data_IF_305694444542
#
_entry.id   IF_305694444542
#
_cell.length_a   1.000
_cell.length_b   1.000
_cell.length_c   1.000
_cell.angle_alpha   90.00
_cell.angle_beta   90.00
_cell.angle_gamma   90.00
#
_symmetry.space_group_name_H-M   'P 1'
#
loop_
_entity.id
_entity.type
_entity.pdbx_description
1 polymer ?
#
# COMPACT_ATOMS: atom_id res chain seq x y z
N UNK A 1 10.38 17.50 -3.14
CA UNK A 1 9.45 16.62 -2.19
C UNK A 1 7.80 17.39 -2.53
N UNK A 2 7.45 18.16 -2.35
CA UNK A 2 5.78 17.77 -2.52
C UNK A 2 5.60 17.98 -3.54
N UNK A 3 6.01 18.13 -5.07
CA UNK A 3 5.32 17.25 -6.16
C UNK A 3 5.43 15.69 -5.86
N UNK A 4 6.46 15.38 -5.40
CA UNK A 4 6.45 13.95 -5.43
C UNK A 4 5.74 13.27 -4.40
N UNK A 5 5.15 13.75 -3.25
CA UNK A 5 4.07 13.50 -2.24
C UNK A 5 2.77 13.58 -3.12
N UNK A 6 2.68 14.60 -3.78
CA UNK A 6 1.38 14.91 -4.30
C UNK A 6 0.75 13.62 -5.50
N UNK A 7 1.82 13.56 -6.28
CA UNK A 7 2.12 12.33 -7.10
C UNK A 7 1.47 11.15 -6.70
N UNK A 8 2.23 10.63 -5.44
CA UNK A 8 2.16 9.28 -4.79
C UNK A 8 0.62 9.64 -4.23
N UNK A 9 0.38 10.31 -4.04
CA UNK A 9 -1.13 10.77 -2.97
C UNK A 9 -2.39 10.00 -4.75
N UNK A 10 -1.84 10.88 -5.58
CA UNK A 10 -2.77 10.64 -7.54
C UNK A 10 -2.74 9.23 -7.54
N UNK A 11 -1.79 8.64 -7.56
CA UNK A 11 -1.61 7.05 -7.54
C UNK A 11 -2.02 5.96 -6.78
N UNK A 12 -2.04 6.42 -5.36
CA UNK A 12 -2.70 5.61 -4.39
C UNK A 12 -3.85 5.72 -4.48
N UNK A 13 -4.96 6.91 -4.04
CA UNK A 13 -5.92 7.32 -5.16
C UNK A 13 -6.38 6.51 -6.38
N UNK A 14 -5.37 6.09 -7.16
CA UNK A 14 -6.16 5.41 -8.57
C UNK A 14 -5.37 4.08 -8.41
N UNK A 15 -4.93 3.94 -7.47
CA UNK A 15 -4.68 2.06 -7.49
C UNK A 15 -5.89 1.24 -6.38
N UNK A 16 -6.29 2.77 -5.64
CA UNK A 16 -7.24 2.06 -4.77
C UNK A 16 -8.83 2.47 -5.47
N UNK A 17 -8.92 3.09 -6.58
CA UNK A 17 -10.21 2.95 -7.29
C UNK A 17 -9.93 1.62 -8.11
N UNK A 18 -8.91 1.29 -8.66
CA UNK A 18 -8.89 0.18 -9.51
C UNK A 18 -9.14 -1.05 -8.86
N UNK A 19 -8.17 -1.33 -7.78
CA UNK A 19 -8.58 -2.22 -7.35
C UNK A 19 -9.70 -2.36 -6.49
N UNK A 20 -10.59 -1.30 -6.39
CA UNK A 20 -11.76 -1.36 -5.60
C UNK A 20 -12.93 -1.84 -6.40
N UNK A 21 -12.56 -1.74 -7.80
CA UNK A 21 -13.37 -1.56 -9.37
C UNK A 21 -13.51 -2.61 -9.91
N UNK A 22 -12.27 -2.81 -9.88
CA UNK A 22 -11.73 -4.29 -10.87
C UNK A 22 -10.85 -5.09 -10.18
N UNK A 23 -10.19 -5.27 -9.03
CA UNK A 23 -9.41 -5.89 -8.41
C UNK A 23 -7.86 -6.08 -8.82
N UNK A 24 -7.56 -4.98 -9.66
CA UNK A 24 -6.60 -4.97 -10.63
C UNK A 24 -6.00 -4.00 -10.38
N UNK A 25 -3.99 -4.24 -9.75
CA UNK A 25 -3.50 -3.12 -9.59
C UNK A 25 -2.22 -3.10 -10.75
N UNK A 26 -2.26 -2.07 -11.82
CA UNK A 26 -1.67 -2.55 -13.01
C UNK A 26 -0.22 -2.46 -12.41
N UNK A 27 0.44 -2.97 -13.43
CA UNK A 27 2.40 -3.23 -13.18
C UNK A 27 2.32 -1.09 -13.56
N UNK A 28 1.82 -1.20 -14.53
CA UNK A 28 2.09 0.65 -14.96
C UNK A 28 2.33 1.47 -13.23
N UNK A 29 1.09 1.44 -12.95
CA UNK A 29 0.71 1.76 -11.37
C UNK A 29 2.25 1.42 -10.57
N UNK A 30 2.02 0.43 -10.13
CA UNK A 30 2.98 -0.13 -9.84
C UNK A 30 4.90 0.41 -9.38
N UNK A 31 4.95 0.55 -10.73
CA UNK A 31 6.49 0.82 -11.14
C UNK A 31 5.97 2.62 -11.17
N UNK A 32 5.47 2.87 -11.45
CA UNK A 32 4.89 4.67 -11.34
C UNK A 32 5.48 5.20 -9.84
N UNK A 33 4.52 4.44 -9.40
CA UNK A 33 4.55 5.04 -7.73
C UNK A 33 5.91 4.17 -7.15
N UNK A 34 6.39 3.29 -7.43
CA UNK A 34 8.01 3.20 -7.22
C UNK A 34 8.68 4.41 -7.35
N UNK A 35 8.98 5.09 -8.87
CA UNK A 35 9.59 5.75 -9.21
C UNK A 35 9.41 6.86 -8.01
N UNK A 36 7.66 7.83 -8.09
CA UNK A 36 7.87 8.56 -7.28
C UNK A 36 8.05 8.49 -5.68
N UNK A 37 7.95 6.97 -4.94
CA UNK A 37 8.41 6.50 -3.83
C UNK A 37 10.14 6.80 -3.77
N UNK A 38 10.76 6.22 -4.34
CA UNK A 38 12.14 5.98 -4.57
C UNK A 38 12.96 7.86 -4.77
N UNK A 39 12.19 8.54 -5.29
CA UNK A 39 12.32 10.07 -5.09
C UNK A 39 12.54 10.81 -4.03
N UNK A 40 11.18 10.49 -3.59
CA UNK A 40 10.57 10.71 -2.31
C UNK A 40 11.73 10.57 -1.41
N UNK A 41 12.13 9.22 -0.99
CA UNK A 41 13.14 9.07 0.24
C UNK A 41 14.49 9.09 -0.34
N UNK A 42 14.79 8.93 -1.75
CA UNK A 42 16.12 10.36 -1.87
C UNK A 42 16.13 11.44 -1.50
N UNK A 43 15.62 12.54 -1.59
CA UNK A 43 15.07 13.48 -1.25
C UNK A 43 14.91 13.76 0.03
N UNK A 44 14.62 12.73 0.70
CA UNK A 44 14.65 12.76 1.88
C UNK A 44 15.40 12.18 3.30
N UNK A 45 16.70 11.29 2.35
CA UNK A 45 18.11 11.11 3.41
C UNK A 45 17.70 9.76 3.60
N UNK A 46 16.56 8.87 3.55
CA UNK A 46 16.46 7.79 3.94
C UNK A 46 16.17 6.32 2.92
N UNK A 47 16.11 6.81 2.07
CA UNK A 47 16.29 5.68 0.61
C UNK A 47 16.83 4.24 1.09
N UNK A 48 18.63 4.26 1.48
CA UNK A 48 18.58 3.11 1.92
C UNK A 48 18.09 2.03 2.95
N UNK A 49 17.96 2.91 4.10
CA UNK A 49 17.33 2.07 4.91
C UNK A 49 15.51 1.31 4.43
N UNK A 50 15.41 2.32 3.95
CA UNK A 50 13.76 1.85 3.65
C UNK A 50 13.51 0.94 2.04
N UNK A 51 14.90 1.35 1.77
CA UNK A 51 14.78 0.14 0.52
C UNK A 51 14.68 -1.55 0.56
N UNK A 52 15.82 -1.39 2.10
CA UNK A 52 15.92 -2.53 2.69
C UNK A 52 14.57 -3.37 3.59
N UNK A 53 13.80 -2.36 4.12
CA UNK A 53 12.91 -2.73 4.67
C UNK A 53 11.55 -3.19 3.79
N UNK A 54 11.12 -2.66 2.65
CA UNK A 54 10.93 -2.78 1.47
C UNK A 54 10.86 -4.11 0.67
N UNK A 55 12.50 -4.72 0.72
CA UNK A 55 12.80 -5.80 0.72
C UNK A 55 12.25 -7.00 1.25
N UNK A 56 12.38 -6.70 2.24
CA UNK A 56 11.97 -7.34 3.48
C UNK A 56 10.33 -7.69 3.36
N UNK A 57 9.56 -6.35 3.29
CA UNK A 57 8.64 -7.00 2.81
C UNK A 57 7.87 -7.33 1.76
N UNK A 58 8.29 -7.50 0.55
CA UNK A 58 8.75 -7.95 -0.55
C UNK A 58 8.23 -9.46 -0.61
N UNK A 59 9.73 -9.66 0.19
CA UNK A 59 9.67 -11.17 0.32
C UNK A 59 8.52 -11.90 1.15
N UNK A 60 8.13 -10.98 2.21
CA UNK A 60 7.08 -11.26 3.03
C UNK A 60 5.49 -11.41 2.64
N UNK A 61 5.62 -10.65 1.06
CA UNK A 61 4.55 -10.21 0.92
C UNK A 61 4.26 -10.88 -0.13
N UNK A 62 5.74 -11.27 -1.27
CA UNK A 62 5.33 -12.39 -2.07
C UNK A 62 4.88 -14.18 -1.64
N UNK A 63 5.50 -14.62 0.38
CA UNK A 63 5.09 -15.68 0.67
C UNK A 63 3.48 -15.90 0.56
N UNK A 64 3.08 -14.62 1.52
CA UNK A 64 1.46 -14.36 1.52
C UNK A 64 0.66 -14.78 0.21
N UNK A 65 1.07 -13.77 -0.85
CA UNK A 65 0.42 -14.13 -2.42
C UNK A 65 0.98 -16.03 -2.89
N UNK A 66 1.69 -16.62 -2.56
CA UNK A 66 2.00 -18.01 -2.49
C UNK A 66 1.34 -18.55 -1.67
N UNK A 67 0.56 -18.35 -0.50
CA UNK A 67 -0.18 -19.00 0.18
C UNK A 67 -1.54 -18.10 -0.04
N UNK A 68 -1.68 -17.52 -0.89
CA UNK A 68 -3.70 -17.63 -1.38
C UNK A 68 -4.15 -16.21 -0.45
N UNK A 69 -3.59 -15.66 0.37
CA UNK A 69 -3.97 -14.52 1.17
C UNK A 69 -4.26 -13.26 0.86
N UNK A 70 -3.60 -12.75 -0.07
CA UNK A 70 -3.92 -11.65 -1.12
C UNK A 70 -3.67 -12.00 -2.46
N UNK A 71 -4.03 -11.03 -3.26
CA UNK A 71 -3.20 -10.94 -4.89
C UNK A 71 -1.68 -10.14 -5.23
N UNK A 72 -1.87 -10.52 -6.57
CA UNK A 72 -0.94 -10.57 -6.41
C UNK A 72 -0.32 -8.64 -6.69
N UNK A 73 -1.46 -8.33 -7.36
CA UNK A 73 -1.53 -7.02 -7.13
C UNK A 73 -0.78 -6.26 -5.73
N UNK A 74 -1.14 -6.71 -4.67
CA UNK A 74 -0.96 -5.67 -3.57
C UNK A 74 0.25 -6.73 -3.05
N UNK A 75 0.92 -7.63 -3.02
CA UNK A 75 2.02 -8.35 -3.51
C UNK A 75 3.17 -7.25 -3.71
N UNK A 76 3.16 -6.71 -5.04
CA UNK A 76 3.94 -5.95 -5.13
C UNK A 76 3.67 -4.34 -5.17
N UNK A 77 2.62 -3.84 -4.80
CA UNK A 77 2.19 -2.82 -4.29
C UNK A 77 2.23 -2.19 -2.93
N UNK A 78 2.11 -3.17 -2.08
CA UNK A 78 2.62 -2.77 -0.83
C UNK A 78 4.18 -2.81 -0.77
N UNK A 79 5.19 -3.33 -0.70
CA UNK A 79 6.71 -3.03 -0.93
C UNK A 79 6.88 -1.50 -1.57
N UNK A 80 6.75 -1.14 -2.46
CA UNK A 80 6.44 -0.45 -3.49
C UNK A 80 6.02 1.11 -2.51
N UNK A 81 5.06 1.05 -2.00
CA UNK A 81 5.07 2.18 -0.58
C UNK A 81 5.36 2.37 0.01
N UNK A 82 6.23 0.92 0.50
CA UNK A 82 7.01 1.03 1.83
C UNK A 82 8.35 1.58 1.46
N UNK A 83 8.63 1.59 0.66
CA UNK A 83 10.44 2.44 -0.13
C UNK A 83 9.81 4.17 0.37
N UNK A 84 8.58 4.71 0.04
CA UNK A 84 8.33 6.40 0.69
C UNK A 84 8.38 6.56 2.42
N UNK A 85 8.02 5.02 2.62
CA UNK A 85 7.81 5.67 4.52
C UNK A 85 9.08 5.60 5.26
N UNK A 86 9.28 6.68 5.81
CA UNK A 86 10.71 6.47 7.15
C UNK A 86 10.58 5.21 7.72
N UNK A 87 11.78 4.86 7.82
CA UNK A 87 11.98 3.68 8.92
C UNK A 87 11.33 3.91 9.51
N UNK A 88 11.39 4.80 10.51
CA UNK A 88 10.74 4.83 11.87
C UNK A 88 9.47 4.87 12.25
N UNK A 89 8.67 5.10 10.50
CA UNK A 89 7.32 4.54 11.20
C UNK A 89 6.96 3.67 10.22
N UNK A 90 7.96 2.88 9.71
CA UNK A 90 7.45 1.83 8.89
C UNK A 90 6.72 0.39 9.88
N UNK A 91 7.00 0.27 10.98
CA UNK A 91 6.15 -0.58 12.01
C UNK A 91 4.55 -0.44 12.16
N UNK A 92 4.49 1.00 11.99
CA UNK A 92 3.48 1.66 12.39
C UNK A 92 2.70 2.01 11.29
N UNK A 93 3.07 1.60 10.30
CA UNK A 93 2.30 1.72 8.57
C UNK A 93 1.97 0.20 8.61
N UNK A 94 2.66 -0.58 8.78
CA UNK A 94 2.11 -1.87 9.05
C UNK A 94 1.27 -2.55 9.24
N UNK A 95 1.58 -1.92 11.06
CA UNK A 95 0.21 -2.15 12.01
C UNK A 95 -1.51 -1.03 11.45
N UNK A 96 -1.20 -0.28 10.91
CA UNK A 96 -2.10 0.38 10.01
C UNK A 96 -3.06 -0.24 9.31
N UNK A 97 -1.61 -0.80 8.06
CA UNK A 97 -2.53 -1.61 7.15
C UNK A 97 -3.73 -3.04 7.65
N UNK A 98 -2.93 -3.21 8.58
CA UNK A 98 -3.59 -4.77 9.22
C UNK A 98 -4.90 -4.05 9.83
N UNK A 99 -4.70 -2.85 10.35
CA UNK A 99 -6.28 -2.02 11.19
C UNK A 99 -7.07 -1.66 9.77
N UNK A 100 -6.55 -1.12 9.07
CA UNK A 100 -7.78 -0.21 7.84
C UNK A 100 -7.96 -2.20 7.03
N UNK A 101 -7.17 -2.67 6.70
CA UNK A 101 -7.29 -3.89 6.21
C UNK A 101 -8.23 -4.97 6.94
N UNK A 102 -8.18 -4.76 8.41
CA UNK A 102 -9.66 -5.41 8.73
C UNK A 102 -10.83 -4.42 8.81
N UNK A 103 -10.53 -3.26 8.85
CA UNK A 103 -12.04 -2.52 8.80
C UNK A 103 -12.56 -2.77 7.07
N UNK A 104 -11.75 -2.80 5.80
CA UNK A 104 -12.02 -3.51 4.43
C UNK A 104 -12.46 -4.80 4.69
N UNK A 105 -12.20 -5.41 5.15
CA UNK A 105 -12.64 -7.19 5.69
C UNK A 105 -13.66 -6.98 5.87
N UNK A 106 -14.21 -6.43 7.25
CA UNK A 106 -15.32 -6.17 8.04
C UNK A 106 -16.43 -5.30 6.44
N UNK A 107 -15.84 -4.64 6.17
CA UNK A 107 -16.96 -4.05 5.01
C UNK A 107 -17.72 -4.50 3.81
N UNK A 108 -16.53 -5.47 3.16
CA UNK A 108 -16.22 -6.38 2.21
C UNK A 108 -17.60 -7.57 2.85
N UNK A 109 -17.36 -7.98 3.97
CA UNK A 109 -18.10 -8.88 4.33
C UNK A 109 -19.27 -8.88 4.72
N UNK A 110 -19.81 -7.53 5.04
CA UNK A 110 -21.25 -7.00 5.16
C UNK A 110 -21.70 -6.73 3.70
N UNK A 111 -21.19 -6.04 3.08
CA UNK A 111 -21.44 -6.31 1.76
C UNK A 111 -21.68 -7.59 1.04
N UNK A 112 -20.87 -8.28 1.22
CA UNK A 112 -21.44 -9.69 0.87
C UNK A 112 -22.54 -10.39 0.81
N UNK A 113 -22.65 -10.37 2.56
CA UNK A 113 -23.91 -10.77 2.91
C UNK A 113 -25.19 -10.48 2.82
N UNK A 114 -25.04 -8.71 2.61
CA UNK A 114 -26.35 -7.94 1.84
C UNK A 114 -26.83 -8.39 0.42
N UNK A 115 -24.96 -8.57 -0.18
CA UNK A 115 -25.77 -9.22 -1.43
C UNK A 115 -25.67 -10.46 -2.35
N UNK A 116 -25.95 -11.26 -0.86
CA UNK A 116 -25.55 -12.92 -1.11
C UNK A 116 -24.87 -13.14 -2.00
N UNK A 117 -23.27 -12.62 -1.99
CA UNK A 117 -22.53 -13.15 -2.55
C UNK A 117 -21.33 -13.83 -2.06
N UNK A 118 -20.26 -14.72 -2.62
CA UNK A 118 -19.18 -14.84 -1.94
C UNK A 118 -18.20 -14.12 -1.87
N UNK A 119 -17.58 -13.81 -0.71
CA UNK A 119 -16.47 -13.18 -0.68
C UNK A 119 -15.26 -13.55 -1.16
N UNK A 120 -14.99 -14.99 -1.38
CA UNK A 120 -14.17 -15.18 -2.16
C UNK A 120 -14.03 -15.12 -3.68
N UNK A 121 -15.10 -15.01 -4.27
CA UNK A 121 -15.58 -14.70 -5.96
C UNK A 121 -15.40 -13.07 -5.83
N UNK A 122 -15.66 -11.83 -4.75
CA UNK A 122 -15.25 -10.20 -4.92
C UNK A 122 -13.94 -10.11 -4.38
N UNK A 123 -13.11 -10.55 -3.82
CA UNK A 123 -12.13 -10.66 -2.84
C UNK A 123 -11.76 -9.53 -1.93
N UNK A 124 -11.07 -9.10 -1.64
CA UNK A 124 -10.33 -7.87 -0.85
C UNK A 124 -9.87 -6.62 -1.70
N UNK A 125 -9.90 -5.84 -1.62
CA UNK A 125 -9.13 -4.58 -1.83
C UNK A 125 -8.05 -4.29 -1.07
N UNK A 126 -7.09 -4.89 -0.59
CA UNK A 126 -5.66 -4.06 -0.24
C UNK A 126 -5.17 -3.37 -0.37
N UNK A 127 -5.24 -2.39 -1.94
CA UNK A 127 -4.85 -1.83 -2.38
C UNK A 127 -5.38 -0.22 -1.01
N UNK A 128 -6.58 -0.36 -0.72
CA UNK A 128 -7.22 0.43 -0.18
C UNK A 128 -6.76 1.14 1.20
N UNK A 129 -6.38 0.31 1.92
CA UNK A 129 -5.45 -0.10 3.25
C UNK A 129 -3.66 0.42 3.69
N UNK A 130 -3.58 -0.53 2.28
CA UNK A 130 -1.27 0.06 1.85
C UNK A 130 -1.90 1.19 1.63
N UNK A 131 -2.79 2.17 0.79
CA UNK A 131 -2.69 3.33 -0.12
C UNK A 131 -2.62 4.36 1.32
N UNK A 132 -3.60 4.15 2.15
CA UNK A 132 -4.05 5.09 3.33
C UNK A 132 -3.04 5.21 4.35
N UNK A 133 -2.69 3.75 5.07
CA UNK A 133 -1.50 3.64 5.94
C UNK A 133 -0.32 4.30 5.61
N UNK A 134 0.35 3.86 4.21
CA UNK A 134 1.30 4.17 3.70
C UNK A 134 1.71 5.90 3.44
N UNK A 135 0.22 6.68 3.11
CA UNK A 135 0.24 7.82 2.57
C UNK A 135 0.46 8.89 3.77
N UNK A 136 -0.54 7.91 4.68
CA UNK A 136 -0.80 8.59 6.32
C UNK A 136 1.19 8.81 6.87
N UNK A 137 1.13 8.14 7.08
CA UNK A 137 2.74 8.02 7.80
C UNK A 137 4.04 9.20 6.98
N UNK A 138 3.67 8.53 5.63
CA UNK A 138 4.65 9.42 4.79
C UNK A 138 4.44 11.10 4.83
N UNK A 139 3.14 11.21 4.71
CA UNK A 139 2.74 12.51 5.85
C UNK A 139 3.39 12.87 6.80
N UNK A 140 2.97 12.16 7.94
CA UNK A 140 4.15 12.18 8.97
C UNK A 140 5.23 12.50 9.31
N UNK A 141 6.02 11.57 8.17
CA UNK A 141 7.55 12.08 7.80
C UNK A 141 7.73 13.16 8.06
N UNK A 142 6.80 13.31 6.99
CA UNK A 142 7.23 15.43 6.45
C UNK A 142 6.91 16.15 7.62
N UNK A 143 5.92 16.22 8.84
CA UNK A 143 5.79 17.37 9.45
C UNK A 143 6.61 16.98 10.37
N UNK A 144 7.36 15.89 10.85
CA UNK A 144 8.24 15.73 12.05
C UNK A 144 9.81 15.54 11.61
N UNK A 145 10.04 15.72 10.55
CA UNK A 145 11.51 16.73 9.71
C UNK A 145 11.82 18.12 9.39
N UNK A 146 10.46 18.81 9.99
CA UNK A 146 10.41 19.78 10.03
C UNK A 146 10.91 20.39 11.50
#
# INVERSE_FOLDING_TARGET
MQLAITLIFFTALYASFTDAKSRVISNHTVVFTFLCCFIFAFLNGYLLHSFLIATLCFAFSFILWLLGFWGGGDAKYFPVMMVGVKPDYAIEAICYIGLFGGITVIGVYVYCLIAKKEIKKIGIPYGIPISASCCLFMLLSLLVLR
#
